data_IF_385640454757
#
_entry.id   IF_385640454757
#
_cell.length_a   1.000
_cell.length_b   1.000
_cell.length_c   1.000
_cell.angle_alpha   90.00
_cell.angle_beta   90.00
_cell.angle_gamma   90.00
#
_symmetry.space_group_name_H-M   'P 1'
#
loop_
_entity.id
_entity.type
_entity.pdbx_description
1 polymer ?
#
# COMPACT_ATOMS: atom_id res chain seq x y z
N UNK A 1 -40.62 23.95 0.30
CA UNK A 1 -41.96 23.14 1.36
C UNK A 1 -40.17 23.51 2.72
N UNK A 2 -40.22 23.82 4.23
CA UNK A 2 -39.50 23.62 4.79
C UNK A 2 -39.25 22.41 5.55
N UNK A 3 -38.34 21.48 4.97
CA UNK A 3 -38.24 20.17 5.90
C UNK A 3 -37.31 19.96 7.18
N UNK A 4 -37.02 21.35 7.74
CA UNK A 4 -36.62 21.41 9.62
C UNK A 4 -37.69 21.11 10.32
N UNK A 5 -37.46 20.08 11.32
CA UNK A 5 -38.47 19.93 12.42
C UNK A 5 -39.44 18.55 11.82
N UNK A 6 -39.33 18.00 11.28
CA UNK A 6 -40.17 16.34 11.07
C UNK A 6 -39.78 15.64 11.92
N UNK A 7 -41.08 15.07 12.81
CA UNK A 7 -40.99 14.22 13.67
C UNK A 7 -40.62 12.56 12.47
N UNK A 8 -40.16 11.94 13.56
CA UNK A 8 -40.43 10.27 12.69
C UNK A 8 -41.36 9.89 12.37
N UNK A 9 -41.62 8.92 11.19
CA UNK A 9 -43.37 8.76 11.25
C UNK A 9 -43.42 7.49 12.09
N UNK A 10 -44.47 7.38 12.27
CA UNK A 10 -45.17 6.58 13.38
C UNK A 10 -44.19 4.82 13.29
N UNK A 11 -44.05 4.31 13.76
CA UNK A 11 -43.68 3.04 13.46
C UNK A 11 -42.47 3.11 13.15
N UNK A 12 -41.41 4.38 13.53
CA UNK A 12 -40.17 4.44 13.32
C UNK A 12 -39.32 4.67 14.42
N UNK A 13 -38.47 3.99 15.15
CA UNK A 13 -38.23 3.87 16.75
C UNK A 13 -37.17 4.74 16.73
N UNK A 14 -36.39 4.51 15.70
CA UNK A 14 -34.98 5.29 15.40
C UNK A 14 -34.18 6.03 13.97
N UNK A 15 -33.35 6.73 14.32
CA UNK A 15 -32.56 7.62 13.76
C UNK A 15 -31.75 6.19 12.92
N UNK A 16 -31.98 6.07 10.72
CA UNK A 16 -30.80 5.36 10.31
C UNK A 16 -29.32 5.15 10.71
N UNK A 17 -29.13 4.15 11.33
CA UNK A 17 -27.83 3.74 11.16
C UNK A 17 -26.96 2.90 9.79
N UNK A 18 -25.29 3.16 10.16
CA UNK A 18 -24.84 2.54 9.40
C UNK A 18 -24.81 1.02 9.01
N UNK A 19 -25.20 0.01 8.21
CA UNK A 19 -25.27 -1.35 8.90
C UNK A 19 -23.82 -1.67 8.23
N UNK A 20 -23.46 -1.07 7.09
CA UNK A 20 -22.08 -1.36 6.80
C UNK A 20 -21.36 -0.47 5.42
N UNK A 21 -20.47 -0.34 5.14
CA UNK A 21 -19.53 0.67 4.41
C UNK A 21 -18.01 0.22 3.95
N UNK A 22 -17.36 0.71 2.79
CA UNK A 22 -16.25 1.05 2.65
C UNK A 22 -15.79 1.83 3.66
N UNK A 23 -14.94 1.89 4.15
CA UNK A 23 -14.17 2.96 4.98
C UNK A 23 -12.92 3.76 4.86
N UNK A 24 -11.85 2.96 4.56
CA UNK A 24 -11.04 3.38 4.10
C UNK A 24 -9.72 2.27 3.14
N UNK A 25 -9.58 2.39 2.07
CA UNK A 25 -9.16 1.64 1.04
C UNK A 25 -8.07 1.55 1.16
N UNK A 26 -6.93 0.61 1.10
CA UNK A 26 -5.39 0.69 1.01
C UNK A 26 -5.06 -0.66 0.01
N UNK A 27 -3.69 -0.82 -0.04
CA UNK A 27 -2.88 -2.21 -0.18
C UNK A 27 -3.52 -3.46 -1.44
N UNK A 28 -3.98 -2.18 -2.64
CA UNK A 28 -4.20 -3.60 -4.18
C UNK A 28 -3.27 -4.27 -4.42
N UNK A 29 -3.40 -5.39 -4.39
CA UNK A 29 -2.90 -6.83 -5.09
C UNK A 29 -3.63 -7.35 -5.78
N UNK A 30 -3.32 -7.51 -7.30
CA UNK A 30 -3.82 -8.88 -8.40
C UNK A 30 -3.15 -9.94 -8.05
N UNK A 31 -3.91 -11.12 -8.61
CA UNK A 31 -3.51 -12.54 -8.49
C UNK A 31 -3.37 -12.69 -9.80
N UNK A 32 -2.14 -13.69 -10.32
CA UNK A 32 -2.39 -14.92 -11.67
C UNK A 32 -3.38 -14.59 -12.18
N UNK A 33 -4.68 -14.98 -11.80
CA UNK A 33 -6.14 -14.68 -12.60
C UNK A 33 -6.90 -13.35 -12.66
N UNK A 34 -5.91 -12.58 -12.19
CA UNK A 34 -6.53 -11.06 -12.39
C UNK A 34 -7.85 -10.37 -11.48
N UNK A 35 -7.39 -11.55 -10.27
CA UNK A 35 -8.62 -10.83 -9.03
C UNK A 35 -7.87 -9.85 -8.53
N UNK A 36 -8.58 -8.47 -7.95
CA UNK A 36 -8.05 -7.16 -7.28
C UNK A 36 -8.37 -7.75 -5.96
N UNK A 37 -7.18 -8.09 -5.08
CA UNK A 37 -7.55 -7.83 -3.47
C UNK A 37 -6.99 -6.38 -2.75
N UNK A 38 -7.86 -5.96 -1.82
CA UNK A 38 -7.37 -4.37 -1.25
C UNK A 38 -7.98 -4.76 -0.09
N UNK A 39 -7.49 -3.72 0.72
CA UNK A 39 -7.86 -3.50 2.51
C UNK A 39 -8.90 -2.70 2.55
N UNK A 40 -9.57 -2.61 3.32
CA UNK A 40 -10.66 -2.12 4.47
C UNK A 40 -10.28 -1.51 5.82
N UNK A 41 -9.22 -1.52 6.09
CA UNK A 41 -9.01 -0.93 7.13
C UNK A 41 -9.33 -0.96 8.41
N UNK A 42 -10.27 -0.13 7.66
CA UNK A 42 -11.21 0.64 9.47
C UNK A 42 -12.40 -0.60 9.74
N UNK A 43 -12.80 -1.39 9.09
CA UNK A 43 -13.46 -2.48 8.90
C UNK A 43 -12.98 -3.89 9.15
N UNK A 44 -11.27 -3.73 9.36
CA UNK A 44 -10.55 -4.97 9.87
C UNK A 44 -10.97 -5.92 8.48
N UNK A 45 -10.96 -5.33 7.22
CA UNK A 45 -11.33 -7.03 6.72
C UNK A 45 -10.03 -6.72 5.21
N UNK A 46 -9.66 -7.88 4.64
CA UNK A 46 -9.57 -8.04 2.88
C UNK A 46 -10.33 -8.18 2.17
N UNK A 47 -10.99 -7.23 1.03
CA UNK A 47 -11.66 -7.62 -0.21
C UNK A 47 -11.17 -7.97 -1.36
N UNK A 48 -11.96 -8.92 -1.88
CA UNK A 48 -11.81 -9.23 -3.37
C UNK A 48 -13.02 -8.67 -4.33
N UNK A 49 -12.26 -8.38 -5.29
CA UNK A 49 -13.29 -7.97 -6.30
C UNK A 49 -11.94 -9.33 -7.83
N UNK A 50 -13.90 -10.20 -8.15
CA UNK A 50 -13.18 -11.49 -9.09
C UNK A 50 -12.71 -10.59 -10.55
N UNK A 51 -11.98 -11.20 -11.20
CA UNK A 51 -12.25 -10.63 -12.59
C UNK A 51 -12.54 -10.42 -13.57
N UNK A 52 -13.33 -9.64 -13.85
CA UNK A 52 -14.99 -9.36 -14.95
C UNK A 52 -16.18 -9.17 -14.03
N UNK A 53 -16.02 -9.62 -12.70
CA UNK A 53 -16.69 -8.92 -11.63
C UNK A 53 -17.06 -7.44 -11.05
N UNK A 54 -17.96 -6.62 -11.10
CA UNK A 54 -18.66 -4.95 -10.62
C UNK A 54 -18.45 -5.54 -8.84
N UNK A 55 -19.03 -6.92 -8.53
CA UNK A 55 -19.18 -6.92 -6.62
C UNK A 55 -18.04 -7.56 -6.28
N UNK A 56 -17.20 -6.73 -4.76
CA UNK A 56 -16.38 -7.14 -4.38
C UNK A 56 -17.16 -8.16 -3.43
N UNK A 57 -16.13 -9.57 -2.58
CA UNK A 57 -16.58 -10.08 -1.47
C UNK A 57 -15.71 -10.05 -0.50
N UNK A 58 -16.27 -10.35 0.64
CA UNK A 58 -14.85 -10.30 1.84
C UNK A 58 -14.00 -11.44 1.68
N UNK A 59 -13.01 -11.21 1.59
CA UNK A 59 -11.54 -12.51 1.21
C UNK A 59 -11.67 -13.32 2.62
N UNK A 60 -10.93 -12.11 3.78
CA UNK A 60 -10.63 -12.28 5.13
C UNK A 60 -10.99 -11.57 6.05
N UNK A 61 -11.97 -11.28 7.42
CA UNK A 61 -11.95 -10.94 8.58
C UNK A 61 -12.04 -11.99 9.64
N UNK A 62 -11.46 -11.11 10.76
CA UNK A 62 -10.10 -10.49 10.87
C UNK A 62 -9.38 -9.82 9.58
N UNK A 63 -8.76 -9.27 9.28
CA UNK A 63 -7.53 -9.40 8.88
C UNK A 63 -6.22 -8.86 9.11
N UNK A 64 -6.23 -8.35 10.38
CA UNK A 64 -5.43 -8.03 11.79
C UNK A 64 -5.51 -6.63 11.42
N UNK A 65 -5.98 -5.74 10.41
CA UNK A 65 -6.13 -4.29 10.29
C UNK A 65 -4.87 -4.28 9.09
N UNK A 66 -5.27 -5.24 8.36
CA UNK A 66 -4.18 -5.26 7.11
C UNK A 66 -4.16 -3.99 6.50
N UNK A 67 -2.90 -3.47 6.02
CA UNK A 67 -2.75 -1.88 4.75
C UNK A 67 -2.36 -2.63 3.45
N UNK A 68 -0.50 -2.51 3.20
CA UNK A 68 -0.52 -3.02 1.71
C UNK A 68 -0.73 -4.97 1.77
N UNK A 69 -0.92 -4.93 0.55
CA UNK A 69 -1.00 -6.21 0.28
C UNK A 69 -0.12 -6.92 -1.01
N UNK A 70 0.61 -8.27 -1.44
CA UNK A 70 1.76 -8.27 -2.44
C UNK A 70 1.11 -9.72 -3.02
N UNK A 71 1.36 -10.03 -3.94
CA UNK A 71 1.72 -11.71 -4.17
C UNK A 71 3.08 -11.55 -4.31
N UNK A 72 3.92 -12.87 -3.57
CA UNK A 72 4.96 -13.34 -3.39
C UNK A 72 5.08 -14.29 -4.93
N UNK A 73 6.35 -14.51 -5.41
CA UNK A 73 6.70 -15.12 -6.39
C UNK A 73 6.18 -16.30 -6.28
N UNK A 74 5.83 -17.00 -5.25
CA UNK A 74 4.99 -18.31 -5.57
C UNK A 74 3.43 -18.17 -5.90
N UNK A 75 3.08 -16.77 -5.93
CA UNK A 75 1.51 -16.63 -6.07
C UNK A 75 0.53 -16.34 -4.26
N UNK A 76 1.33 -16.19 -3.08
CA UNK A 76 0.36 -16.49 -1.89
C UNK A 76 0.70 -15.12 -1.74
N UNK A 77 -0.79 -14.61 -1.22
CA UNK A 77 -1.22 -13.49 -0.48
C UNK A 77 0.07 -12.94 0.86
N UNK A 78 0.87 -12.07 0.65
CA UNK A 78 1.43 -11.07 1.80
C UNK A 78 0.65 -10.50 2.51
N UNK A 79 0.66 -9.95 3.50
CA UNK A 79 -0.26 -8.57 4.28
C UNK A 79 0.78 -8.23 5.30
N UNK A 80 0.83 -6.28 5.08
CA UNK A 80 1.33 -5.99 6.40
C UNK A 80 0.05 -5.38 7.29
N UNK A 81 0.06 -6.63 8.78
CA UNK A 81 -0.96 -6.56 9.45
C UNK A 81 -1.00 -5.53 10.47
N UNK A 82 -1.16 -3.83 9.88
CA UNK A 82 -0.75 -3.00 10.76
C UNK A 82 -1.54 -2.98 12.24
N UNK A 83 -1.64 -1.01 12.21
CA UNK A 83 -2.23 -1.10 13.78
C UNK A 83 -2.99 0.24 13.70
N UNK A 84 -3.24 0.47 12.68
CA UNK A 84 -3.73 2.08 11.97
C UNK A 84 -5.13 2.08 12.47
N UNK A 85 -5.98 2.99 12.77
CA UNK A 85 -7.26 3.72 12.95
C UNK A 85 -7.40 3.03 14.52
N UNK A 86 -7.32 1.64 15.07
CA UNK A 86 -7.55 1.43 16.06
C UNK A 86 -6.35 0.93 17.25
N UNK A 87 -5.78 1.14 18.21
CA UNK A 87 -4.46 1.12 18.27
C UNK A 87 -4.13 -0.54 19.28
N UNK A 88 -5.44 -0.84 19.51
CA UNK A 88 -5.10 -2.21 20.29
C UNK A 88 -5.74 -3.50 19.27
N UNK A 89 -5.96 -3.20 18.01
CA UNK A 89 -6.78 -4.26 17.44
C UNK A 89 -6.24 -4.23 16.37
N UNK A 90 -4.91 -3.99 16.05
CA UNK A 90 -4.07 -4.52 15.08
C UNK A 90 -3.05 -5.34 15.09
N UNK A 91 -2.59 -6.57 14.41
CA UNK A 91 -1.37 -7.56 14.81
C UNK A 91 -0.14 -7.30 14.91
N UNK A 92 0.34 -6.08 14.05
CA UNK A 92 1.33 -5.97 14.35
C UNK A 92 2.41 -6.95 13.67
N UNK A 93 2.56 -7.37 12.17
CA UNK A 93 3.28 -8.68 12.04
C UNK A 93 2.76 -8.66 10.46
N UNK A 94 3.94 -9.65 9.93
CA UNK A 94 3.74 -9.93 8.49
C UNK A 94 3.25 -11.35 8.42
N UNK A 95 2.04 -11.31 7.60
CA UNK A 95 1.50 -12.85 7.11
C UNK A 95 1.35 -13.00 5.63
N UNK A 96 1.17 -14.46 5.68
CA UNK A 96 1.28 -14.97 4.03
C UNK A 96 0.14 -15.68 4.35
N UNK A 97 -0.56 -15.90 3.05
CA UNK A 97 -2.25 -16.55 2.90
C UNK A 97 -1.55 -17.03 2.01
N UNK A 98 -2.04 -18.73 1.61
CA UNK A 98 -1.77 -19.69 0.61
C UNK A 98 -3.11 -19.37 -0.09
N UNK A 99 -3.83 -18.89 -0.81
CA UNK A 99 -4.86 -19.03 -1.73
C UNK A 99 -5.79 -20.26 -2.18
N UNK A 100 -5.07 -21.43 -2.34
CA UNK A 100 -5.17 -22.76 -2.11
C UNK A 100 -6.07 -23.40 -1.21
N UNK A 101 -5.26 -23.03 0.36
CA UNK A 101 -5.70 -24.32 1.23
C UNK A 101 -6.47 -22.99 2.33
N UNK A 102 -6.39 -21.84 2.12
CA UNK A 102 -6.60 -20.50 3.32
C UNK A 102 -5.87 -20.71 4.65
N UNK A 103 -4.57 -21.56 4.14
CA UNK A 103 -3.71 -21.14 5.67
C UNK A 103 -3.19 -19.88 5.42
N UNK A 104 -2.88 -19.28 7.43
CA UNK A 104 -2.09 -18.12 7.18
C UNK A 104 -0.96 -18.34 8.48
N UNK A 105 0.00 -18.13 7.63
CA UNK A 105 1.54 -18.12 8.24
C UNK A 105 1.95 -16.66 8.71
N UNK A 106 2.47 -16.85 9.86
CA UNK A 106 2.91 -15.31 10.56
C UNK A 106 4.83 -15.52 9.69
N UNK A 107 4.74 -14.54 9.14
CA UNK A 107 6.55 -14.71 8.55
C UNK A 107 7.17 -13.79 9.92
N UNK A 108 6.61 -12.57 10.50
CA UNK A 108 7.16 -12.17 11.83
C UNK A 108 6.16 -11.14 12.08
N UNK A 109 6.51 -10.82 13.69
CA UNK A 109 5.56 -10.18 14.41
C UNK A 109 6.93 -9.56 15.31
N UNK A 110 7.65 -9.13 15.60
CA UNK A 110 8.91 -8.87 16.15
C UNK A 110 10.10 -8.78 15.97
N UNK A 111 10.84 -7.72 15.93
CA UNK A 111 12.15 -7.28 15.92
C UNK A 111 12.93 -6.99 17.32
N UNK A 112 13.92 -7.90 17.36
CA UNK A 112 14.58 -7.86 18.77
C UNK A 112 13.95 -7.69 19.76
N UNK A 113 12.58 -8.38 20.17
CA UNK A 113 12.04 -8.50 20.86
C UNK A 113 10.75 -7.75 21.24
N UNK A 114 10.76 -6.53 20.25
CA UNK A 114 9.91 -5.71 20.59
C UNK A 114 8.56 -5.64 19.03
N UNK A 115 7.48 -5.46 19.66
CA UNK A 115 6.23 -5.52 18.27
C UNK A 115 6.56 -4.37 17.29
N UNK A 116 6.27 -4.93 16.04
CA UNK A 116 6.58 -3.37 15.08
C UNK A 116 5.82 -2.18 15.33
N UNK A 117 5.87 -1.04 14.84
CA UNK A 117 4.86 -0.14 15.23
C UNK A 117 3.72 -0.28 14.42
N UNK A 118 3.42 -0.35 13.01
CA UNK A 118 1.94 -0.39 11.91
C UNK A 118 2.85 -0.87 10.53
N UNK A 119 2.94 -2.16 10.73
CA UNK A 119 3.67 -2.45 8.84
C UNK A 119 2.70 -2.29 8.33
N UNK A 120 3.25 -1.35 7.25
CA UNK A 120 2.54 -0.61 5.96
C UNK A 120 1.95 -1.03 4.59
N UNK A 121 3.32 -1.19 4.01
CA UNK A 121 4.04 -1.87 2.74
C UNK A 121 5.04 -2.46 2.76
N UNK A 122 4.82 -3.68 1.00
CA UNK A 122 5.67 -4.82 1.62
C UNK A 122 5.82 -4.22 -0.62
N UNK A 123 7.82 -5.08 -0.50
CA UNK A 123 7.96 -5.62 -2.17
C UNK A 123 8.77 -6.89 -1.77
N UNK A 124 8.56 -7.60 -2.70
CA UNK A 124 9.08 -9.04 -2.92
C UNK A 124 10.33 -9.23 -4.23
N UNK A 125 10.94 -9.40 -3.76
CA UNK A 125 12.50 -10.28 -4.63
C UNK A 125 11.62 -11.16 -5.46
N UNK A 126 12.49 -11.59 -6.35
CA UNK A 126 12.38 -13.15 -7.12
C UNK A 126 13.04 -14.28 -6.16
N UNK A 127 14.56 -13.87 -5.21
CA UNK A 127 15.28 -15.14 -4.56
C UNK A 127 14.56 -14.82 -3.02
N UNK A 128 13.16 -14.53 -3.05
CA UNK A 128 12.52 -14.68 -1.72
C UNK A 128 12.39 -13.72 -0.58
N UNK A 129 13.34 -12.83 -0.90
CA UNK A 129 13.59 -11.92 -0.08
C UNK A 129 12.35 -10.60 0.34
N UNK A 130 11.73 -10.04 1.15
CA UNK A 130 10.60 -9.18 1.47
C UNK A 130 11.07 -8.37 1.92
N UNK A 131 10.92 -7.05 1.89
CA UNK A 131 11.01 -5.61 2.02
C UNK A 131 9.69 -5.03 2.59
N UNK A 132 9.66 -4.70 3.85
CA UNK A 132 8.71 -3.78 4.21
C UNK A 132 8.75 -2.76 5.01
N UNK A 133 7.56 -1.82 5.01
CA UNK A 133 7.86 -0.83 5.80
C UNK A 133 7.41 -0.66 7.20
N UNK A 134 7.66 0.14 8.09
CA UNK A 134 6.83 0.03 9.66
C UNK A 134 7.03 1.37 9.84
N UNK A 135 5.99 2.40 9.52
CA UNK A 135 5.64 3.85 10.35
C UNK A 135 4.74 3.72 11.38
N UNK A 136 4.92 4.89 12.09
CA UNK A 136 3.77 5.13 12.79
C UNK A 136 3.02 6.21 12.63
N UNK A 137 2.13 6.34 12.29
CA UNK A 137 1.02 7.51 11.67
C UNK A 137 0.12 8.08 12.80
N UNK A 138 0.06 7.44 13.63
CA UNK A 138 -1.26 7.69 14.71
C UNK A 138 -0.71 8.10 16.51
N UNK A 139 -0.89 6.78 16.88
CA UNK A 139 -0.41 7.10 18.63
C UNK A 139 0.78 6.25 18.64
N UNK A 140 1.98 7.62 18.60
CA UNK A 140 3.07 7.15 18.55
C UNK A 140 3.58 6.74 20.04
N UNK A 141 2.30 6.64 20.94
CA UNK A 141 3.00 6.45 22.16
C UNK A 141 3.02 4.77 22.66
N UNK A 142 2.53 4.58 21.70
CA UNK A 142 2.35 3.23 21.49
C UNK A 142 3.38 2.04 20.87
N UNK A 143 4.53 2.75 20.48
CA UNK A 143 5.86 2.42 19.85
C UNK A 143 6.40 1.90 20.62
N UNK A 144 6.76 0.69 20.74
CA UNK A 144 7.84 0.17 21.05
C UNK A 144 9.00 -0.46 20.80
N UNK A 145 9.32 0.12 19.55
CA UNK A 145 10.73 0.32 18.43
C UNK A 145 10.69 1.56 18.24
N UNK A 146 12.16 2.23 18.44
CA UNK A 146 12.58 3.43 18.61
C UNK A 146 12.47 4.27 17.42
N UNK A 147 12.33 3.89 16.40
CA UNK A 147 11.96 4.71 15.01
C UNK A 147 11.41 3.82 13.82
N UNK A 148 10.42 4.77 13.21
CA UNK A 148 10.05 4.11 11.80
C UNK A 148 11.29 3.24 11.40
N UNK A 149 11.11 2.62 10.24
CA UNK A 149 12.09 1.52 9.64
C UNK A 149 11.56 0.67 8.49
N UNK A 150 12.65 0.66 7.58
CA UNK A 150 12.13 -0.70 7.02
C UNK A 150 12.82 -1.87 7.29
N UNK A 151 12.30 -3.07 7.07
CA UNK A 151 13.13 -3.99 7.21
C UNK A 151 12.83 -4.99 6.28
N UNK A 152 13.95 -6.39 6.19
CA UNK A 152 14.12 -7.47 5.16
C UNK A 152 13.65 -8.12 5.69
N UNK A 153 13.37 -9.28 5.56
CA UNK A 153 12.87 -10.61 5.75
C UNK A 153 13.52 -11.88 4.93
N UNK A 154 14.65 -12.67 5.44
CA UNK A 154 15.24 -13.16 4.70
C UNK A 154 14.59 -14.48 4.26
N UNK A 155 14.85 -15.68 3.15
CA UNK A 155 13.52 -17.05 2.68
C UNK A 155 14.08 -17.86 3.85
N UNK A 156 15.24 -17.69 5.00
CA UNK A 156 15.04 -18.06 6.09
C UNK A 156 14.56 -18.37 7.27
N UNK A 157 13.65 -16.82 7.24
CA UNK A 157 12.96 -16.08 8.09
C UNK A 157 14.15 -15.09 8.81
N UNK A 158 15.28 -14.90 8.97
CA UNK A 158 16.15 -13.77 9.42
C UNK A 158 15.46 -12.46 9.29
N UNK A 159 15.33 -11.34 10.34
CA UNK A 159 14.92 -10.19 9.61
C UNK A 159 15.94 -9.24 10.56
N UNK A 160 16.08 -8.04 9.39
CA UNK A 160 16.94 -7.04 9.16
C UNK A 160 16.51 -5.69 9.42
N UNK A 161 16.82 -5.05 10.00
CA UNK A 161 16.35 -3.64 9.89
C UNK A 161 17.24 -3.27 9.19
N UNK A 162 16.99 -2.59 7.60
CA UNK A 162 17.55 -1.89 6.76
C UNK A 162 17.73 -0.90 6.34
N UNK A 163 17.21 0.23 6.53
CA UNK A 163 16.53 1.58 6.77
C UNK A 163 15.99 1.79 8.01
N UNK A 164 16.13 3.13 8.48
CA UNK A 164 15.98 3.95 10.19
C UNK A 164 16.00 5.30 9.66
N UNK A 165 16.11 6.16 10.37
CA UNK A 165 16.24 7.66 10.95
C UNK A 165 18.03 7.67 11.24
N UNK A 166 18.86 8.81 10.76
CA UNK A 166 18.20 9.60 9.97
C UNK A 166 17.91 9.41 8.56
N UNK A 167 18.04 8.18 7.87
CA UNK A 167 18.25 7.96 6.48
C UNK A 167 16.64 8.08 5.76
N UNK A 168 15.55 8.06 6.35
CA UNK A 168 14.36 8.05 6.12
C UNK A 168 13.63 8.37 7.72
N UNK A 169 12.46 9.06 7.19
CA UNK A 169 11.64 9.53 8.58
C UNK A 169 10.50 8.63 8.81
N UNK A 170 9.76 8.34 7.78
CA UNK A 170 8.42 7.62 7.69
C UNK A 170 8.02 6.88 6.55
N UNK A 171 8.59 5.96 6.26
CA UNK A 171 8.20 4.94 4.88
C UNK A 171 7.00 4.90 4.76
N UNK A 172 6.86 4.58 4.22
CA UNK A 172 5.44 4.32 3.48
C UNK A 172 5.25 3.22 2.08
N UNK A 173 4.93 3.61 1.19
CA UNK A 173 4.63 2.84 -0.13
C UNK A 173 6.59 2.09 -0.23
N UNK A 174 6.20 1.04 -0.88
CA UNK A 174 7.68 0.09 -0.99
C UNK A 174 7.76 -0.26 -2.65
N UNK A 175 8.52 -0.08 -3.22
CA UNK A 175 8.95 -0.97 -4.80
C UNK A 175 10.30 -1.03 -5.28
N UNK A 176 10.60 -1.97 -5.89
CA UNK A 176 11.34 -2.80 -6.63
C UNK A 176 11.62 -2.13 -8.26
N UNK A 177 13.01 -1.66 -8.61
CA UNK A 177 12.71 -1.80 -10.14
C UNK A 177 12.52 -3.38 -10.71
N UNK A 178 12.48 -3.20 -12.11
CA UNK A 178 12.09 -4.54 -13.06
C UNK A 178 13.47 -5.56 -12.84
N UNK A 179 14.81 -5.06 -12.62
CA UNK A 179 15.56 -5.83 -12.37
C UNK A 179 16.23 -5.75 -11.21
N UNK A 180 15.14 -5.66 -10.22
CA UNK A 180 15.68 -5.89 -8.93
C UNK A 180 17.14 -5.15 -7.87
N UNK A 181 17.74 -4.46 -8.94
CA UNK A 181 18.66 -3.57 -8.24
C UNK A 181 18.41 -2.40 -7.38
N UNK A 182 17.19 -1.80 -7.41
CA UNK A 182 16.73 -0.59 -6.96
C UNK A 182 15.58 -0.78 -5.89
N UNK A 183 15.68 -0.58 -4.48
CA UNK A 183 14.50 -0.55 -3.91
C UNK A 183 14.30 1.04 -4.09
N UNK A 184 12.99 1.52 -4.23
CA UNK A 184 12.45 2.46 -3.70
C UNK A 184 11.50 2.73 -2.60
N UNK A 185 11.57 3.74 -1.83
CA UNK A 185 10.42 4.05 -0.97
C UNK A 185 10.00 5.56 -0.84
N UNK A 186 8.73 5.63 -0.62
CA UNK A 186 8.03 6.86 -0.31
C UNK A 186 8.14 7.23 1.15
N UNK A 187 8.70 8.34 1.83
CA UNK A 187 8.79 8.85 3.12
C UNK A 187 8.24 10.42 2.91
N UNK A 188 7.04 9.90 3.49
CA UNK A 188 5.72 10.58 3.70
C UNK A 188 5.30 10.79 5.10
N UNK A 189 6.27 12.14 6.13
CA UNK A 189 6.62 12.54 7.18
C UNK A 189 5.40 13.68 6.99
N UNK A 190 4.12 13.27 8.01
CA UNK A 190 3.24 14.67 8.14
C UNK A 190 3.78 15.48 9.25
N UNK A 191 5.07 15.71 9.79
CA UNK A 191 5.03 16.63 10.54
C UNK A 191 5.70 18.04 9.85
N UNK A 192 6.02 18.94 10.50
CA UNK A 192 6.87 20.41 10.05
C UNK A 192 7.96 20.08 9.25
N UNK A 193 8.36 20.60 7.90
CA UNK A 193 9.60 20.13 7.71
C UNK A 193 10.04 18.81 7.21
N UNK A 194 8.82 17.72 7.88
CA UNK A 194 9.06 16.45 7.36
C UNK A 194 9.07 16.07 5.53
N UNK A 195 10.04 15.00 5.96
CA UNK A 195 10.09 14.42 4.14
C UNK A 195 8.85 14.11 3.47
N UNK A 196 8.43 14.59 2.47
CA UNK A 196 7.80 14.00 1.34
C UNK A 196 8.46 13.65 0.01
N UNK A 197 9.42 12.90 0.34
CA UNK A 197 10.33 12.21 -0.84
C UNK A 197 10.28 10.62 -1.21
N UNK A 198 10.47 10.56 -2.45
CA UNK A 198 10.60 9.24 -3.45
C UNK A 198 12.32 8.96 -3.16
N UNK A 199 12.59 7.85 -1.88
CA UNK A 199 14.06 7.81 -2.04
C UNK A 199 14.13 6.59 -3.01
N UNK A 200 15.47 6.13 -3.76
CA UNK A 200 16.05 5.30 -3.98
C UNK A 200 17.63 4.29 -3.58
N UNK A 201 17.37 3.51 -3.03
CA UNK A 201 18.86 2.68 -2.51
C UNK A 201 18.92 1.90 -3.61
N UNK A 202 20.23 1.67 -4.09
CA UNK A 202 21.18 0.27 -4.92
C UNK A 202 20.90 -0.77 -3.94
N UNK A 203 20.38 -1.64 -4.52
CA UNK A 203 20.42 -3.09 -3.75
C UNK A 203 20.89 -4.28 -4.21
N UNK A 204 22.12 -4.93 -3.54
CA UNK A 204 22.86 -6.27 -3.92
C UNK A 204 21.89 -7.62 -3.55
N UNK A 205 22.26 -8.53 -4.48
CA UNK A 205 21.54 -9.75 -4.66
C UNK A 205 21.91 -9.99 -3.03
N UNK A 206 22.48 -9.74 -1.64
CA UNK A 206 22.29 -10.21 -0.82
C UNK A 206 21.67 -8.99 0.39
N UNK A 207 20.32 -8.42 -0.22
CA UNK A 207 19.63 -7.37 0.50
C UNK A 207 20.26 -6.41 1.25
N UNK A 208 21.74 -6.19 0.79
CA UNK A 208 22.31 -4.55 0.97
C UNK A 208 22.06 -3.51 0.84
N UNK A 209 21.46 -2.52 0.88
CA UNK A 209 21.33 -1.24 0.38
C UNK A 209 22.04 -0.16 0.19
N UNK A 210 22.60 0.53 -0.51
CA UNK A 210 23.91 1.33 -0.53
C UNK A 210 23.26 3.03 -1.39
N UNK A 211 24.24 3.81 -1.44
CA UNK A 211 24.13 4.51 -2.46
C UNK A 211 22.35 6.01 -2.40
N UNK A 212 21.82 6.02 -1.33
CA UNK A 212 20.67 6.53 -1.13
C UNK A 212 20.43 7.96 -2.37
N UNK A 213 19.89 8.26 -2.98
CA UNK A 213 19.11 9.15 -4.06
C UNK A 213 17.76 9.83 -3.90
N UNK A 214 17.66 11.08 -4.05
CA UNK A 214 17.04 11.73 -4.11
C UNK A 214 15.99 11.23 -5.44
N UNK A 215 14.79 10.61 -5.71
CA UNK A 215 14.32 10.74 -7.22
C UNK A 215 13.51 11.94 -7.13
N UNK A 216 12.31 12.25 -6.19
CA UNK A 216 11.55 13.21 -6.38
C UNK A 216 11.08 13.64 -4.97
N UNK A 217 10.71 14.88 -4.93
CA UNK A 217 10.05 15.91 -3.69
C UNK A 217 8.83 16.42 -4.16
N UNK A 218 7.40 16.15 -3.27
CA UNK A 218 6.79 16.26 -3.15
C UNK A 218 6.02 17.83 -2.37
N UNK A 219 7.08 17.90 -1.72
CA UNK A 219 7.12 19.55 -1.10
C UNK A 219 6.43 20.44 -1.35
N UNK A 220 5.90 21.50 -0.64
CA UNK A 220 4.98 21.52 0.19
C UNK A 220 3.84 21.17 0.64
N UNK A 221 3.02 20.09 -0.60
CA UNK A 221 2.31 19.36 -0.31
C UNK A 221 2.43 18.24 0.38
N UNK A 222 1.00 17.15 0.05
CA UNK A 222 1.15 16.08 0.57
C UNK A 222 1.74 14.84 0.26
N UNK A 223 2.78 14.48 0.59
CA UNK A 223 4.02 13.49 0.04
C UNK A 223 3.32 12.33 -0.81
N UNK A 224 4.02 11.27 -1.44
CA UNK A 224 3.66 10.19 -1.79
C UNK A 224 2.73 8.97 -0.85
N UNK A 225 1.89 7.99 -1.11
CA UNK A 225 1.74 7.29 -0.51
C UNK A 225 2.36 5.41 -0.72
N UNK A 226 1.33 5.04 -1.35
CA UNK A 226 1.78 3.45 -2.06
C UNK A 226 2.26 4.19 -3.68
N UNK A 227 2.85 2.91 -4.27
CA UNK A 227 3.50 2.70 -5.19
C UNK A 227 3.69 1.73 -6.25
N UNK A 228 3.79 1.64 -7.27
CA UNK A 228 4.22 0.52 -8.24
C UNK A 228 4.88 0.67 -9.54
N UNK A 229 5.56 -0.01 -10.16
CA UNK A 229 6.61 0.12 -10.92
C UNK A 229 6.01 -0.30 -12.73
N UNK A 230 6.12 0.18 -13.78
CA UNK A 230 6.00 -0.21 -15.10
C UNK A 230 6.97 -1.21 -15.35
N UNK A 231 6.82 -2.23 -17.03
CA UNK A 231 8.18 -2.81 -17.24
C UNK A 231 9.20 -2.42 -17.47
N UNK A 232 8.99 -0.74 -17.92
CA UNK A 232 10.04 0.14 -18.19
C UNK A 232 10.81 1.13 -17.28
N UNK A 233 10.62 0.68 -15.47
CA UNK A 233 11.21 0.87 -15.00
C UNK A 233 11.01 2.62 -14.01
N UNK A 234 9.56 2.95 -14.95
CA UNK A 234 8.34 4.10 -14.45
C UNK A 234 7.80 4.16 -13.48
N UNK A 235 8.03 4.97 -12.10
CA UNK A 235 7.21 4.59 -10.77
C UNK A 235 6.09 5.27 -11.35
N UNK A 236 4.68 4.77 -10.54
CA UNK A 236 3.67 4.90 -10.48
C UNK A 236 3.51 5.46 -8.79
N UNK A 237 3.06 6.83 -8.44
CA UNK A 237 3.00 6.64 -6.53
C UNK A 237 1.63 7.53 -6.63
N UNK A 238 1.05 7.09 -6.23
CA UNK A 238 -0.34 7.52 -5.69
C UNK A 238 0.13 8.92 -4.38
N UNK A 239 -0.70 9.81 -4.68
CA UNK A 239 -0.33 11.36 -4.00
C UNK A 239 -1.44 12.38 -4.11
N UNK A 240 -1.39 13.37 -3.39
CA UNK A 240 -1.80 14.68 -3.01
C UNK A 240 -3.09 14.34 -2.44
N UNK A 241 -3.70 15.90 -2.39
CA UNK A 241 -5.10 16.20 -1.19
C UNK A 241 -5.70 17.13 -1.93
N UNK A 242 -7.24 16.84 -1.76
CA UNK A 242 -7.81 17.82 -2.39
C UNK A 242 -8.13 19.26 -1.43
N UNK A 243 -8.06 19.05 -0.26
CA UNK A 243 -7.75 19.96 0.90
C UNK A 243 -6.67 19.02 2.00
N UNK A 244 -5.87 20.75 2.37
CA UNK A 244 -5.11 20.07 3.27
C UNK A 244 -5.89 20.13 4.60
N UNK A 245 -5.18 19.09 5.62
CA UNK A 245 -5.68 18.18 6.70
C UNK A 245 -5.43 18.19 7.88
N UNK A 246 -4.10 18.96 7.65
CA UNK A 246 -2.96 19.66 8.62
C UNK A 246 -2.24 20.93 8.29
N UNK A 247 -1.77 21.49 9.61
CA UNK A 247 -1.54 23.08 9.16
C UNK A 247 -0.16 23.06 8.44
N UNK A 248 0.29 21.71 8.49
CA UNK A 248 1.48 21.22 7.76
C UNK A 248 1.97 20.54 6.38
N UNK A 249 0.27 20.66 5.76
CA UNK A 249 0.11 19.90 4.64
C UNK A 249 -0.68 20.83 3.77
N UNK A 250 -0.33 21.38 2.30
CA UNK A 250 -0.92 21.91 1.36
C UNK A 250 -1.77 20.90 0.33
N UNK A 251 -2.71 21.85 -0.29
CA UNK A 251 -3.40 21.40 -1.74
C UNK A 251 -2.60 21.54 -2.88
N UNK A 252 -1.39 21.58 -2.98
CA UNK A 252 -0.51 22.11 -4.21
C UNK A 252 -0.09 21.09 -4.66
N UNK A 253 -0.12 19.85 -4.65
CA UNK A 253 -0.01 18.54 -5.44
C UNK A 253 -1.75 18.03 -5.67
N UNK A 254 -2.13 18.09 -5.98
CA UNK A 254 -3.52 17.21 -7.06
C UNK A 254 -3.56 16.23 -6.64
N UNK A 255 -5.05 15.86 -6.83
CA UNK A 255 -5.16 13.53 -6.05
C UNK A 255 -4.60 13.27 -7.28
N UNK A 256 -4.21 12.16 -7.32
CA UNK A 256 -3.43 11.20 -8.61
C UNK A 256 -3.15 10.51 -8.80
N UNK A 257 -2.34 9.62 -9.76
CA UNK A 257 -1.04 9.07 -9.23
C UNK A 257 -0.29 9.57 -10.51
N UNK A 258 0.89 9.55 -9.93
CA UNK A 258 2.28 10.60 -10.19
C UNK A 258 2.72 9.44 -11.22
N UNK A 259 3.16 10.19 -12.81
CA UNK A 259 4.55 8.84 -13.38
C UNK A 259 5.77 9.70 -13.27
N UNK A 260 6.49 9.24 -12.78
CA UNK A 260 8.14 9.49 -12.21
C UNK A 260 8.52 8.62 -12.66
N UNK A 261 9.94 8.83 -13.98
CA UNK A 261 11.07 8.46 -14.30
C UNK A 261 12.39 8.01 -13.13
N UNK A 262 13.09 7.24 -13.24
CA UNK A 262 14.11 6.57 -11.98
C UNK A 262 15.14 8.51 -11.80
N UNK A 263 15.58 8.77 -12.77
CA UNK A 263 15.92 9.98 -12.54
C UNK A 263 15.53 11.64 -12.23
N UNK A 264 13.88 10.85 -11.64
CA UNK A 264 13.45 12.14 -10.97
C UNK A 264 12.53 13.18 -11.67
N UNK A 265 12.28 12.89 -13.22
CA UNK A 265 11.32 13.00 -14.33
C UNK A 265 10.09 13.42 -13.96
N UNK A 266 8.97 14.07 -13.93
CA UNK A 266 7.88 13.89 -14.16
C UNK A 266 7.14 13.48 -15.22
N UNK A 267 6.58 12.65 -15.77
CA UNK A 267 6.14 12.47 -17.36
C UNK A 267 4.49 13.19 -17.15
N UNK A 268 3.90 12.95 -16.03
CA UNK A 268 2.46 13.41 -15.87
C UNK A 268 1.64 12.94 -14.50
N UNK A 269 0.75 13.21 -14.30
CA UNK A 269 -0.23 12.78 -13.38
C UNK A 269 -1.66 11.93 -13.65
N UNK A 270 -2.25 10.76 -13.58
CA UNK A 270 -3.58 10.38 -13.62
C UNK A 270 -4.33 11.03 -12.70
N UNK A 271 -5.07 12.10 -13.07
CA UNK A 271 -6.06 12.34 -12.16
C UNK A 271 -7.03 11.09 -11.18
N UNK A 272 -7.14 11.04 -10.13
CA UNK A 272 -8.45 10.64 -9.55
C UNK A 272 -9.73 11.34 -9.21
N UNK A 273 -10.73 11.10 -8.82
CA UNK A 273 -12.17 11.91 -8.37
C UNK A 273 -12.45 11.47 -7.24
N UNK A 274 -11.23 11.28 -6.33
CA UNK A 274 -11.43 11.13 -4.80
C UNK A 274 -10.65 11.64 -4.03
N UNK A 275 -10.67 12.39 -2.78
CA UNK A 275 -9.68 12.36 -2.18
C UNK A 275 -8.81 11.29 -1.07
N UNK A 276 -7.48 11.66 -0.98
CA UNK A 276 -6.96 10.65 -0.58
C UNK A 276 -6.46 9.26 -1.27
N UNK A 277 -5.31 9.75 -2.34
CA UNK A 277 -5.24 8.30 -3.24
C UNK A 277 -4.21 8.04 -2.23
N UNK A 278 -4.56 6.52 -2.08
CA UNK A 278 -3.71 5.74 -0.89
C UNK A 278 -2.73 4.61 -1.55
N UNK A 279 -3.27 3.78 -2.59
CA UNK A 279 -1.66 2.72 -3.23
C UNK A 279 -2.85 2.84 -4.57
N UNK A 280 -1.26 1.74 -5.16
CA UNK A 280 -1.85 1.38 -6.90
C UNK A 280 -1.30 0.06 -6.92
N UNK A 281 -1.48 -0.33 -8.23
CA UNK A 281 -1.45 -2.15 -8.42
C UNK A 281 -1.43 -2.46 -10.02
N UNK A 282 -0.45 -3.21 -10.46
CA UNK A 282 -1.38 -3.52 -11.81
C UNK A 282 -1.59 -4.83 -11.75
N UNK A 283 -2.68 -5.06 -12.83
CA UNK A 283 -3.63 -6.23 -12.83
C UNK A 283 -4.21 -6.10 -14.12
N UNK A 284 -4.95 -6.92 -14.29
CA UNK A 284 -5.42 -7.68 -16.20
C UNK A 284 -4.42 -8.79 -16.48
N UNK A 285 -4.71 -9.14 -17.49
CA UNK A 285 -4.01 -10.13 -17.68
C UNK A 285 -2.80 -9.80 -18.57
N UNK A 286 -2.96 -8.86 -19.06
CA UNK A 286 -1.46 -8.22 -19.81
C UNK A 286 -0.70 -7.66 -19.16
N UNK A 287 -1.30 -7.05 -17.71
CA UNK A 287 -0.50 -6.08 -16.85
C UNK A 287 -0.56 -4.69 -17.04
N UNK A 288 -1.86 -4.33 -18.38
CA UNK A 288 -2.34 -2.73 -18.59
C UNK A 288 -3.08 -2.25 -17.89
N UNK A 289 -3.68 -2.96 -16.61
CA UNK A 289 -4.62 -2.25 -15.77
C UNK A 289 -4.14 -1.66 -14.37
N UNK A 290 -3.78 -0.40 -14.55
CA UNK A 290 -4.13 0.20 -13.18
C UNK A 290 -4.92 0.26 -12.41
N UNK A 291 -4.34 -0.41 -11.35
CA UNK A 291 -5.52 -0.64 -10.44
C UNK A 291 -5.54 0.54 -9.32
N UNK A 292 -6.22 1.52 -8.48
CA UNK A 292 -5.91 2.76 -7.63
C UNK A 292 -6.65 2.23 -6.35
N UNK A 293 -6.13 2.29 -4.97
CA UNK A 293 -7.16 2.77 -4.12
C UNK A 293 -7.33 4.49 -3.65
N UNK A 294 -9.01 4.90 -3.33
CA UNK A 294 -8.60 6.21 -3.04
C UNK A 294 -9.34 6.09 -1.93
N UNK A 295 -9.50 6.54 -0.40
CA UNK A 295 -10.70 7.18 0.19
C UNK A 295 -11.59 5.69 0.11
N UNK A 296 -12.73 5.78 -0.64
CA UNK A 296 -13.55 4.38 -0.18
C UNK A 296 -14.62 4.14 -1.29
N UNK A 297 -12.80 4.04 -2.52
CA UNK A 297 -13.14 3.63 -3.68
C UNK A 297 -11.69 3.02 -4.23
N UNK A 298 -12.15 1.79 -5.14
CA UNK A 298 -11.00 1.51 -6.14
C UNK A 298 -11.64 1.45 -7.48
N UNK A 299 -10.32 2.31 -8.26
CA UNK A 299 -10.55 2.60 -9.46
C UNK A 299 -9.55 1.95 -10.62
N UNK A 300 -9.90 1.79 -11.92
CA UNK A 300 -8.97 0.92 -12.53
C UNK A 300 -9.04 2.21 -13.67
N UNK A 301 -7.29 1.86 -14.11
CA UNK A 301 -7.35 2.79 -16.01
C UNK A 301 -6.58 1.97 -16.61
N UNK A 302 -6.93 2.06 -17.77
CA UNK A 302 -5.86 1.04 -18.90
C UNK A 302 -4.65 2.36 -19.16
N UNK A 303 -3.64 1.35 -19.66
CA UNK A 303 -2.08 2.40 -19.80
C UNK A 303 -1.92 1.14 -21.23
N UNK A 304 -0.88 2.33 -21.45
CA UNK A 304 0.03 1.21 -22.93
C UNK A 304 1.18 -0.14 -22.35
N UNK A 305 1.90 1.01 -21.31
CA UNK A 305 2.55 0.06 -20.48
C UNK A 305 2.67 -0.98 -20.05
N UNK A 306 2.67 -2.26 -20.29
CA UNK A 306 2.48 -3.07 -18.71
C UNK A 306 3.41 -2.95 -17.18
N UNK A 307 2.76 -3.31 -16.32
CA UNK A 307 3.25 -3.34 -15.05
C UNK A 307 4.33 -4.65 -15.17
N UNK A 308 4.95 -4.24 -13.73
CA UNK A 308 5.88 -5.00 -13.56
C UNK A 308 5.37 -5.52 -11.85
N UNK A 309 5.63 -7.23 -12.13
CA UNK A 309 5.40 -7.72 -11.36
C UNK A 309 5.97 -8.90 -10.57
N UNK A 310 6.21 -8.83 -9.26
CA UNK A 310 7.34 -10.38 -9.19
C UNK A 310 6.50 -11.91 -9.36
N UNK A 311 5.39 -11.86 -8.70
CA UNK A 311 4.53 -13.58 -9.46
C UNK A 311 4.14 -13.88 -10.42
N UNK A 312 4.34 -14.98 -11.12
CA UNK A 312 4.40 -15.52 -12.50
C UNK A 312 3.46 -15.12 -12.51
N UNK A 313 2.53 -14.84 -13.78
CA UNK A 313 1.45 -15.24 -14.71
C UNK A 313 1.68 -15.83 -15.40
N UNK A 314 0.55 -17.14 -14.72
CA UNK A 314 0.30 -18.34 -15.90
C UNK A 314 0.57 -17.68 -17.82
N UNK A 315 1.22 -18.28 -18.11
CA UNK A 315 1.61 -18.86 -19.78
C UNK A 315 -0.10 -18.93 -20.46
N UNK A 316 -1.01 -17.28 -20.98
CA UNK A 316 -1.86 -17.49 -20.84
C UNK A 316 -1.63 -18.87 -22.40
N UNK A 317 -2.56 -20.55 -22.07
CA UNK A 317 -2.51 -21.33 -23.11
C UNK A 317 -2.94 -20.52 -24.80
N UNK A 318 -2.50 -20.23 -26.03
CA UNK A 318 -2.00 -20.32 -26.81
C UNK A 318 -3.63 -21.29 -27.19
N UNK A 319 -4.97 -20.83 -27.42
CA UNK A 319 -5.45 -21.53 -28.01
C UNK A 319 -5.36 -21.92 -29.86
N UNK A 320 -5.08 -23.02 -30.17
CA UNK A 320 -4.27 -23.56 -31.46
C UNK A 320 -5.82 -23.40 -32.10
#
# INVERSE_FOLDING_TARGET
>A
MNLHGLELPPGVFSLPSTATFIAFTEGPACDATGNLYFTDIVNNRILVLEAGSRYFRVFRQPSGRANGLLFDVEGRLLACEGNEFCPNDGHRRISRTDLTTGAVEILTDRYDGKRYNAPNDIAACSNGQLFFTDPCYYDRSTMELDHDSVYRIDPDGGVTRVLTQPQIQRPNGIALSPDERILYVVDSCPTAGGHRRIWSFDLAGDGTLAHQRLVFDFAPGRGGDGMCVDSRGTLYIAAGVSRARSANETNEVPTGVYAIQPDGRLLGCIPIPEDIITNCTWGGQDLKTLYVTAGKTAYQVEVEVPGWVVHRIPATRKTE
#
